data_IF_396244622208
#
_entry.id   IF_396244622208
#
_cell.length_a   1.000
_cell.length_b   1.000
_cell.length_c   1.000
_cell.angle_alpha   90.00
_cell.angle_beta   90.00
_cell.angle_gamma   90.00
#
_symmetry.space_group_name_H-M   'P 1'
#
loop_
_entity.id
_entity.type
_entity.pdbx_description
1 polymer ?
#
# COMPACT_ATOMS: atom_id res chain seq x y z
N UNK A 1 -8.58 -11.89 9.76
CA UNK A 1 -8.21 -10.18 9.69
C UNK A 1 -9.81 -9.72 8.41
N UNK A 2 -10.64 -8.93 9.77
CA UNK A 2 -11.28 -8.32 8.43
C UNK A 2 -10.87 -7.28 7.92
N UNK A 3 -11.64 -7.05 6.66
CA UNK A 3 -11.86 -6.11 5.20
C UNK A 3 -12.81 -5.10 5.61
N UNK A 4 -12.01 -3.68 5.85
CA UNK A 4 -13.27 -2.89 5.57
C UNK A 4 -13.02 -1.61 4.32
N UNK A 5 -14.16 -1.22 3.99
CA UNK A 5 -14.10 -0.41 3.03
C UNK A 5 -15.68 0.09 2.48
N UNK A 6 -15.05 1.19 2.44
CA UNK A 6 -16.64 2.17 1.68
C UNK A 6 -17.45 1.30 0.67
N UNK A 7 -16.25 0.55 -0.34
CA UNK A 7 -16.84 -0.22 -1.35
C UNK A 7 -18.23 -0.91 -0.88
N UNK A 8 -18.43 -1.10 0.25
CA UNK A 8 -19.36 -2.34 1.06
C UNK A 8 -20.66 -1.72 1.21
N UNK A 9 -20.47 -0.51 1.30
CA UNK A 9 -21.64 0.71 1.96
C UNK A 9 -22.08 -0.22 3.11
N UNK A 10 -20.61 -0.34 4.15
CA UNK A 10 -20.93 -0.31 5.26
C UNK A 10 -19.32 -0.45 5.85
N UNK A 11 -19.31 0.19 7.27
CA UNK A 11 -18.07 -0.19 7.89
C UNK A 11 -17.87 -0.48 9.03
N UNK A 12 -17.17 -1.79 9.60
CA UNK A 12 -17.13 -2.23 10.54
C UNK A 12 -16.17 -1.73 11.70
N UNK A 13 -17.11 -1.46 12.69
CA UNK A 13 -16.39 0.14 13.76
C UNK A 13 -16.18 -0.99 15.04
N UNK A 14 -15.97 -0.46 15.83
CA UNK A 14 -15.04 -0.63 16.76
C UNK A 14 -15.90 -2.01 18.07
N UNK A 15 -17.32 -1.71 18.08
CA UNK A 15 -18.40 -2.15 18.68
C UNK A 15 -18.50 -3.49 18.12
N UNK A 16 -18.77 -3.38 16.97
CA UNK A 16 -18.88 -4.87 15.97
C UNK A 16 -17.54 -5.82 15.99
N UNK A 17 -16.02 -5.38 15.99
CA UNK A 17 -15.25 -5.90 15.73
C UNK A 17 -15.06 -6.75 17.00
N UNK A 18 -15.24 -5.96 17.89
CA UNK A 18 -14.95 -6.81 19.70
C UNK A 18 -16.21 -7.75 19.70
N UNK A 19 -17.79 -7.50 19.38
CA UNK A 19 -18.25 -8.49 19.49
C UNK A 19 -18.21 -9.80 18.48
N UNK A 20 -17.69 -9.38 17.36
CA UNK A 20 -17.11 -11.15 16.50
C UNK A 20 -16.56 -11.49 17.20
N UNK A 21 -15.11 -10.92 17.50
CA UNK A 21 -13.63 -11.52 18.43
C UNK A 21 -13.89 -12.32 19.60
N UNK A 22 -15.00 -11.84 20.39
CA UNK A 22 -15.43 -12.31 21.56
C UNK A 22 -15.58 -13.72 21.48
N UNK A 23 -16.32 -13.94 20.38
CA UNK A 23 -16.99 -15.20 19.87
C UNK A 23 -15.78 -16.20 18.95
N UNK A 24 -15.19 -15.07 18.77
CA UNK A 24 -14.24 -15.62 17.02
C UNK A 24 -12.36 -15.38 17.95
N UNK A 25 -11.59 -16.00 18.49
CA UNK A 25 -10.52 -15.52 19.17
C UNK A 25 -9.34 -15.72 17.67
N UNK A 26 -9.50 -16.56 16.81
CA UNK A 26 -9.17 -16.44 15.36
C UNK A 26 -9.26 -14.53 14.68
N UNK A 27 -9.93 -13.97 14.69
CA UNK A 27 -9.93 -12.40 14.43
C UNK A 27 -9.13 -11.71 15.34
N UNK A 28 -7.78 -11.46 14.66
CA UNK A 28 -7.09 -10.72 15.17
C UNK A 28 -5.90 -9.72 14.47
N UNK A 29 -7.03 -8.85 13.38
CA UNK A 29 -7.04 -8.04 12.22
C UNK A 29 -8.01 -7.63 11.94
N UNK A 30 -6.87 -5.93 11.38
CA UNK A 30 -8.19 -5.10 10.68
C UNK A 30 -7.70 -4.67 9.47
N UNK A 31 -8.21 -4.35 8.23
CA UNK A 31 -7.63 -4.16 7.02
C UNK A 31 -8.44 -2.93 6.35
N UNK A 32 -7.86 -2.10 6.57
CA UNK A 32 -7.99 -0.81 6.18
C UNK A 32 -8.12 -0.10 4.51
N UNK A 33 -9.10 0.06 3.99
CA UNK A 33 -8.79 0.77 2.26
C UNK A 33 -9.60 2.02 2.55
N UNK A 34 -10.52 2.56 3.55
CA UNK A 34 -10.97 3.69 3.39
C UNK A 34 -10.14 4.92 3.22
N UNK A 35 -9.23 4.77 3.48
CA UNK A 35 -8.00 5.90 3.57
C UNK A 35 -7.80 6.50 4.94
N UNK A 36 -7.21 7.86 4.97
CA UNK A 36 -6.00 7.64 6.12
C UNK A 36 -7.21 7.99 7.58
N UNK A 37 -8.30 9.23 7.11
CA UNK A 37 -9.58 9.02 8.59
C UNK A 37 -10.14 7.46 9.07
N UNK A 38 -10.17 7.05 8.30
CA UNK A 38 -10.56 5.46 8.22
C UNK A 38 -9.64 4.71 9.36
N UNK A 39 -8.45 4.56 8.14
CA UNK A 39 -7.01 4.16 9.42
C UNK A 39 -7.02 4.56 10.53
N UNK A 40 -6.99 5.72 10.92
CA UNK A 40 -7.47 7.03 12.35
C UNK A 40 -7.92 6.56 12.83
N UNK A 41 -9.08 5.83 12.79
CA UNK A 41 -10.56 5.50 13.60
C UNK A 41 -9.96 4.21 13.79
N UNK A 42 -9.62 3.02 13.10
CA UNK A 42 -9.09 1.81 13.42
C UNK A 42 -7.89 1.97 14.57
N UNK A 43 -7.00 2.60 14.03
CA UNK A 43 -6.24 2.63 14.83
C UNK A 43 -6.44 3.32 16.33
N UNK A 44 -7.00 3.98 16.84
CA UNK A 44 -7.52 4.83 18.11
C UNK A 44 -8.35 4.21 18.56
N UNK A 45 -9.37 3.22 17.93
CA UNK A 45 -10.62 2.49 18.82
C UNK A 45 -10.61 0.80 18.57
N UNK A 46 -9.60 0.71 17.59
CA UNK A 46 -9.74 -0.92 17.68
C UNK A 46 -8.27 -1.53 17.80
N UNK A 47 -7.59 -0.95 17.25
CA UNK A 47 -5.92 -1.90 16.83
C UNK A 47 -4.86 -1.48 18.22
N UNK A 48 -4.81 -0.19 18.92
CA UNK A 48 -3.43 0.22 19.51
C UNK A 48 -3.92 -0.58 20.97
N UNK A 49 -4.83 -1.52 21.63
CA UNK A 49 -4.46 -2.23 22.50
C UNK A 49 -3.71 -3.19 22.87
N UNK A 50 -3.43 -3.58 24.21
CA UNK A 50 -2.03 -4.79 24.45
C UNK A 50 -3.23 -6.26 23.93
N UNK A 51 -3.70 -6.60 22.74
CA UNK A 51 -4.37 -7.78 22.58
C UNK A 51 -4.15 -8.28 21.49
N UNK A 52 -3.26 -8.41 20.92
CA UNK A 52 -2.67 -8.94 19.30
C UNK A 52 -3.43 -8.52 18.66
N UNK A 53 -4.39 -7.79 18.33
CA UNK A 53 -4.86 -7.12 17.21
C UNK A 53 -4.24 -6.14 15.95
N UNK A 54 -4.04 -6.38 14.86
CA UNK A 54 -2.85 -5.94 13.75
C UNK A 54 -3.93 -5.13 12.83
N UNK A 55 -3.71 -4.07 13.16
CA UNK A 55 -3.95 -3.00 11.74
C UNK A 55 -2.82 -3.10 10.78
N UNK A 56 -3.45 -3.37 9.49
CA UNK A 56 -2.95 -4.06 8.18
C UNK A 56 -3.39 -2.67 7.29
N UNK A 57 -2.21 -2.03 6.83
CA UNK A 57 -2.05 -1.64 5.10
C UNK A 57 -3.08 -1.98 4.42
N UNK A 58 -4.13 -1.26 3.40
CA UNK A 58 -4.65 -2.07 2.81
C UNK A 58 -4.91 -1.35 1.31
N UNK A 59 -4.69 -0.38 1.39
CA UNK A 59 -4.08 1.06 0.02
C UNK A 59 -2.67 1.23 -0.17
N UNK A 60 -2.55 0.83 -1.22
CA UNK A 60 -1.17 1.21 -1.94
C UNK A 60 -0.49 2.80 -1.06
N UNK A 61 -1.56 3.88 -1.39
CA UNK A 61 -1.03 5.00 -1.05
C UNK A 61 -1.02 5.60 0.44
N UNK A 62 -1.64 4.45 1.02
CA UNK A 62 -1.28 4.91 2.69
C UNK A 62 -0.12 3.80 3.80
N UNK A 63 0.89 3.84 2.69
CA UNK A 63 2.24 3.09 3.32
C UNK A 63 3.06 3.92 4.79
N UNK A 64 2.91 4.80 4.53
CA UNK A 64 3.68 5.75 5.73
C UNK A 64 2.70 6.24 6.66
N UNK A 65 1.63 6.60 6.29
CA UNK A 65 0.30 6.96 7.30
C UNK A 65 0.02 5.66 8.21
N UNK A 66 0.02 4.64 7.55
CA UNK A 66 -0.71 3.59 8.35
C UNK A 66 0.43 2.82 9.38
N UNK A 67 2.19 2.91 8.90
CA UNK A 67 2.98 2.61 9.84
C UNK A 67 3.53 3.74 10.87
N UNK A 68 3.25 4.87 10.57
CA UNK A 68 3.88 5.93 11.17
C UNK A 68 2.73 6.62 12.36
N UNK A 69 1.47 6.78 11.62
CA UNK A 69 1.04 7.19 12.24
C UNK A 69 -0.58 6.53 12.95
N UNK A 70 -0.47 5.16 12.73
CA UNK A 70 -1.58 4.33 12.83
C UNK A 70 -1.01 2.95 13.58
N UNK A 71 0.07 2.44 13.29
CA UNK A 71 0.60 1.44 14.25
C UNK A 71 0.61 0.38 12.87
N UNK A 72 0.59 0.31 11.97
CA UNK A 72 -0.19 -0.77 11.42
C UNK A 72 1.35 -1.67 11.56
N UNK A 73 1.06 -2.96 11.67
CA UNK A 73 2.00 -3.85 11.50
C UNK A 73 2.43 -4.80 10.15
N UNK A 74 1.71 -4.49 9.19
CA UNK A 74 2.16 -4.66 7.68
C UNK A 74 1.10 -4.16 6.76
N UNK A 75 1.74 -4.80 5.81
CA UNK A 75 0.87 -3.56 4.37
C UNK A 75 0.56 -4.80 3.36
N UNK A 76 -0.73 -5.02 2.72
CA UNK A 76 -1.07 -5.91 1.63
C UNK A 76 -1.31 -4.95 0.48
N UNK A 77 -0.22 -5.32 -0.81
CA UNK A 77 0.08 -4.09 -1.60
C UNK A 77 -0.34 -4.44 -3.02
N UNK A 78 -0.83 -4.15 -3.96
CA UNK A 78 -1.22 -4.25 -5.43
C UNK A 78 0.10 -4.18 -6.24
N UNK A 79 0.56 -2.55 -6.20
CA UNK A 79 1.82 -2.47 -6.97
C UNK A 79 3.03 -2.71 -6.35
N UNK A 80 3.13 -3.46 -5.32
CA UNK A 80 4.53 -4.83 -4.66
C UNK A 80 4.74 -5.97 -5.09
N UNK A 81 3.51 -6.28 -6.51
CA UNK A 81 4.02 -6.96 -7.60
C UNK A 81 4.87 -6.99 -8.71
N UNK A 82 4.41 -5.14 -9.15
CA UNK A 82 5.02 -5.09 -9.80
C UNK A 82 6.14 -4.36 -9.38
N UNK A 83 6.62 -3.82 -8.48
CA UNK A 83 7.78 -3.08 -7.56
C UNK A 83 8.03 -3.35 -6.18
N UNK A 84 8.06 -5.03 -6.31
CA UNK A 84 8.76 -5.48 -4.98
C UNK A 84 9.87 -5.19 -4.27
N UNK A 85 10.82 -4.63 -5.17
CA UNK A 85 12.63 -3.97 -3.73
C UNK A 85 11.98 -2.58 -3.51
N UNK A 86 11.41 -1.74 -4.70
CA UNK A 86 11.00 -0.49 -4.20
C UNK A 86 9.74 -0.50 -2.96
N UNK A 87 8.68 -0.65 -3.00
CA UNK A 87 7.69 -1.18 -2.01
C UNK A 87 8.18 -1.64 -0.41
N UNK A 88 9.32 -2.41 -0.69
CA UNK A 88 9.76 -2.99 1.06
C UNK A 88 10.66 -2.28 1.35
N UNK A 89 11.51 -1.48 0.10
CA UNK A 89 12.12 -0.15 0.93
C UNK A 89 11.54 0.91 1.27
N UNK A 90 10.07 1.14 0.89
CA UNK A 90 9.43 1.76 1.63
C UNK A 90 9.04 1.10 2.98
N UNK A 91 8.20 0.35 2.97
CA UNK A 91 7.98 0.00 4.35
C UNK A 91 8.72 -0.47 5.21
N UNK A 92 9.93 -0.78 4.99
CA UNK A 92 11.51 -0.50 5.99
C UNK A 92 11.47 0.39 6.58
N UNK A 93 11.49 2.03 5.61
CA UNK A 93 12.03 3.54 5.81
C UNK A 93 10.40 3.96 7.07
N UNK A 94 9.05 3.51 6.41
CA UNK A 94 8.32 4.02 7.43
C UNK A 94 7.96 3.12 8.68
N UNK A 95 8.59 1.65 8.53
CA UNK A 95 8.98 1.36 10.12
C UNK A 95 10.42 1.86 10.99
N UNK A 96 11.16 2.47 10.20
CA UNK A 96 12.06 2.69 11.24
C UNK A 96 11.70 4.30 11.43
N UNK A 97 10.89 5.04 10.73
CA UNK A 97 10.01 6.47 11.00
C UNK A 97 9.51 6.25 12.22
N UNK A 98 8.69 5.08 11.91
CA UNK A 98 7.77 4.83 13.43
C UNK A 98 8.39 4.27 14.55
N UNK A 99 9.71 3.93 14.66
CA UNK A 99 10.76 3.86 15.66
C UNK A 99 11.16 4.89 16.29
N UNK A 100 10.86 6.15 15.17
CA UNK A 100 12.03 7.46 15.64
C UNK A 100 12.69 7.85 15.24
N UNK A 101 13.47 6.75 13.44
CA UNK A 101 14.53 7.26 12.52
C UNK A 101 13.99 8.70 11.78
N UNK A 102 14.77 9.77 12.27
CA UNK A 102 14.22 11.31 11.60
C UNK A 102 15.07 11.26 9.88
N UNK A 103 15.85 10.48 9.27
CA UNK A 103 16.17 10.77 8.59
C UNK A 103 15.59 9.46 7.45
N UNK A 104 14.99 8.55 8.14
CA UNK A 104 13.88 7.31 7.36
C UNK A 104 12.61 7.92 7.12
N UNK A 105 12.17 8.69 8.84
CA UNK A 105 11.38 9.88 7.97
C UNK A 105 10.56 10.43 7.02
N UNK A 106 11.75 11.28 6.40
CA UNK A 106 11.70 11.96 5.59
C UNK A 106 11.84 10.94 4.15
N UNK A 107 12.88 10.26 4.71
CA UNK A 107 12.92 9.49 2.92
C UNK A 107 11.98 8.33 2.93
N UNK A 108 10.84 8.12 3.83
CA UNK A 108 10.02 7.50 3.43
C UNK A 108 8.71 8.12 2.92
N UNK A 109 8.59 9.79 3.41
CA UNK A 109 7.96 10.48 2.27
C UNK A 109 8.27 10.86 0.86
N UNK A 110 9.32 11.26 1.00
CA UNK A 110 9.73 11.29 -0.25
C UNK A 110 9.61 10.06 -1.56
N UNK A 111 9.90 8.29 -1.06
CA UNK A 111 9.40 7.73 -1.35
C UNK A 111 7.89 7.15 -2.20
N UNK A 112 7.07 7.22 -0.97
CA UNK A 112 5.84 7.08 -1.30
C UNK A 112 5.34 8.76 -2.30
N UNK A 113 5.84 9.78 -2.01
CA UNK A 113 5.23 10.56 -2.79
C UNK A 113 5.56 10.42 -4.24
N UNK A 114 6.93 10.02 -4.46
CA UNK A 114 7.05 9.55 -6.27
C UNK A 114 6.76 8.23 -6.35
N UNK A 115 6.18 7.68 -5.19
CA UNK A 115 5.30 6.15 -5.77
C UNK A 115 3.67 6.49 -6.14
N UNK A 116 3.67 7.55 -5.21
CA UNK A 116 1.72 7.97 -5.47
C UNK A 116 0.98 8.10 -6.60
N UNK A 117 1.42 7.88 -7.93
CA UNK A 117 0.35 8.26 -8.84
C UNK A 117 0.48 6.29 -9.59
N UNK A 118 1.61 5.47 -9.46
CA UNK A 118 1.37 4.25 -9.75
C UNK A 118 0.66 3.38 -8.35
N UNK A 119 1.21 3.81 -7.12
CA UNK A 119 0.19 3.50 -6.10
C UNK A 119 -1.51 3.68 -5.97
N UNK A 120 -1.93 5.03 -6.62
CA UNK A 120 -3.19 5.51 -6.70
C UNK A 120 -4.00 4.74 -8.04
N UNK A 121 -3.29 3.93 -8.57
CA UNK A 121 -4.37 2.64 -9.00
C UNK A 121 -4.67 1.96 -8.67
N UNK A 122 -4.38 1.27 -7.19
CA UNK A 122 -4.94 0.17 -6.41
C UNK A 122 -6.44 1.12 -5.97
N UNK A 123 -6.86 2.15 -6.19
CA UNK A 123 -8.08 2.84 -5.60
C UNK A 123 -9.02 2.55 -6.75
N UNK A 124 -9.00 2.57 -7.96
CA UNK A 124 -8.99 2.89 -9.14
C UNK A 124 -10.33 1.43 -9.35
N UNK A 125 -11.16 1.20 -10.00
CA UNK A 125 -12.05 -0.14 -10.77
C UNK A 125 -10.86 -0.86 -11.88
N UNK A 126 -9.69 0.17 -12.19
CA UNK A 126 -9.13 -0.56 -13.20
C UNK A 126 -7.99 -0.67 -12.58
N UNK A 127 -7.71 -1.16 -11.19
CA UNK A 127 -6.69 -1.80 -10.84
C UNK A 127 -5.64 -3.00 -11.28
N UNK A 128 -6.07 -3.79 -11.78
CA UNK A 128 -5.86 -5.04 -12.35
C UNK A 128 -5.08 -4.94 -13.55
N UNK A 129 -6.13 -3.99 -14.54
CA UNK A 129 -5.55 -3.23 -15.74
C UNK A 129 -4.41 -2.73 -15.72
N UNK A 130 -4.12 -2.05 -14.91
CA UNK A 130 -2.86 -1.28 -14.79
C UNK A 130 -1.82 -2.04 -14.27
N UNK A 131 -2.15 -2.59 -13.20
CA UNK A 131 -0.79 -3.48 -12.88
C UNK A 131 -0.43 -4.60 -13.41
N UNK A 132 -1.06 -5.82 -14.11
CA UNK A 132 -0.77 -6.41 -15.32
C UNK A 132 -0.23 -5.58 -16.43
N UNK A 133 -0.56 -4.58 -17.13
CA UNK A 133 -0.17 -3.61 -18.30
C UNK A 133 1.51 -3.53 -18.07
N UNK A 134 1.78 -3.22 -16.30
CA UNK A 134 3.17 -2.94 -15.97
C UNK A 134 4.34 -4.06 -15.34
N UNK A 135 3.16 -4.81 -15.52
CA UNK A 135 4.30 -6.61 -15.36
C UNK A 135 4.48 -6.95 -16.63
N UNK A 136 3.85 -6.90 -17.79
CA UNK A 136 4.47 -6.77 -19.18
C UNK A 136 5.39 -5.74 -19.36
N UNK A 137 5.45 -4.82 -19.38
CA UNK A 137 6.66 -3.39 -19.39
C UNK A 137 7.40 -4.07 -18.59
N UNK A 138 7.76 -4.66 -17.65
CA UNK A 138 8.83 -5.20 -16.85
C UNK A 138 9.37 -6.87 -17.53
N UNK A 139 8.54 -7.45 -18.31
CA UNK A 139 8.64 -8.45 -19.60
C UNK A 139 8.01 -9.46 -19.07
N UNK A 140 7.17 -9.58 -18.17
CA UNK A 140 6.15 -10.66 -17.58
C UNK A 140 5.33 -10.90 -19.00
N UNK A 141 5.09 -11.40 -19.83
CA UNK A 141 4.23 -11.49 -21.17
C UNK A 141 3.07 -12.26 -20.74
N UNK A 142 2.96 -13.00 -19.74
CA UNK A 142 2.12 -14.07 -19.09
C UNK A 142 0.85 -13.10 -18.48
N UNK A 143 1.66 -12.05 -18.05
CA UNK A 143 0.36 -10.94 -17.52
C UNK A 143 -0.57 -10.12 -18.92
N UNK A 144 -0.18 -10.33 -20.21
CA UNK A 144 -0.79 -9.73 -21.08
C UNK A 144 -2.71 -10.51 -21.00
N UNK A 145 -2.78 -10.97 -21.20
CA UNK A 145 -4.26 -10.99 -21.20
C UNK A 145 -4.65 -11.20 -19.98
N UNK A 146 -6.55 -10.38 -20.00
CA UNK A 146 -7.33 -10.55 -18.84
C UNK A 146 -8.08 -11.41 -19.79
N UNK A 147 -9.29 -11.57 -18.10
CA UNK A 147 -9.99 -13.21 -18.23
C UNK A 147 -11.11 -12.86 -19.38
N UNK A 148 -11.72 -11.66 -19.11
CA UNK A 148 -12.31 -10.84 -20.29
C UNK A 148 -12.01 -10.41 -21.15
N UNK A 149 -12.10 -10.68 -22.47
CA UNK A 149 -11.09 -10.38 -23.97
C UNK A 149 -11.46 -8.86 -24.22
N UNK A 150 -12.46 -8.18 -23.49
CA UNK A 150 -12.86 -6.81 -23.67
C UNK A 150 -11.76 -5.70 -22.71
N UNK A 151 -11.93 -6.41 -21.28
CA UNK A 151 -11.12 -6.08 -20.61
C UNK A 151 -9.82 -5.24 -20.96
N UNK A 152 -9.64 -4.22 -21.53
CA UNK A 152 -8.51 -3.58 -22.01
C UNK A 152 -8.37 -1.93 -21.81
N UNK A 153 -6.63 -1.70 -21.03
CA UNK A 153 -6.57 -0.43 -20.60
C UNK A 153 -7.06 0.57 -22.79
N UNK A 154 -7.45 1.40 -22.17
CA UNK A 154 -7.52 2.84 -23.39
C UNK A 154 -6.56 2.99 -23.64
N UNK A 155 -6.03 3.49 -25.11
CA UNK A 155 -4.82 4.02 -25.40
C UNK A 155 -4.17 4.95 -24.87
N UNK A 156 -5.11 6.13 -23.97
CA UNK A 156 -4.48 6.86 -23.20
C UNK A 156 -4.22 6.55 -21.55
N UNK A 157 -5.35 5.89 -21.30
CA UNK A 157 -4.66 4.69 -19.95
C UNK A 157 -3.22 4.83 -20.30
N UNK A 158 -3.22 3.43 -21.04
CA UNK A 158 -1.89 2.96 -21.31
C UNK A 158 -0.66 3.61 -21.58
N UNK A 159 -1.05 5.19 -22.28
CA UNK A 159 0.30 5.89 -22.41
C UNK A 159 0.85 7.05 -21.13
N UNK A 160 -0.06 7.25 -20.11
CA UNK A 160 -0.21 7.42 -19.13
C UNK A 160 0.38 6.84 -18.15
N UNK A 161 0.38 5.49 -18.02
CA UNK A 161 1.01 4.56 -16.97
C UNK A 161 2.53 4.18 -17.68
N UNK A 162 2.63 4.02 -18.45
CA UNK A 162 4.02 3.83 -19.75
C UNK A 162 4.49 5.80 -19.02
N UNK A 163 4.08 6.28 -18.72
CA UNK A 163 4.75 7.52 -18.95
C UNK A 163 5.45 7.79 -17.22
N UNK A 164 4.21 7.53 -16.32
CA UNK A 164 4.30 7.58 -14.90
C UNK A 164 5.36 6.51 -14.50
N UNK A 165 5.24 5.46 -15.18
CA UNK A 165 5.97 4.03 -14.53
C UNK A 165 7.72 4.26 -15.24
N UNK A 166 8.00 5.12 -16.38
CA UNK A 166 8.73 5.30 -16.93
C UNK A 166 9.97 6.55 -16.05
N UNK A 167 9.00 7.37 -15.36
CA UNK A 167 9.51 8.75 -14.55
C UNK A 167 9.77 8.03 -13.12
N UNK A 168 9.03 7.42 -12.52
CA UNK A 168 9.45 6.39 -11.49
C UNK A 168 10.50 6.18 -11.44
N UNK A 169 10.75 5.03 -12.46
CA UNK A 169 11.91 4.11 -12.88
C UNK A 169 13.23 5.02 -12.75
N UNK A 170 13.04 6.13 -13.67
CA UNK A 170 13.94 7.06 -13.87
C UNK A 170 14.67 7.41 -12.36
N UNK A 171 13.37 8.08 -11.75
CA UNK A 171 13.84 9.03 -10.47
C UNK A 171 14.33 7.89 -9.35
N UNK A 172 13.67 6.62 -9.28
CA UNK A 172 13.98 5.83 -8.20
C UNK A 172 16.24 5.33 -8.42
N UNK A 173 16.06 5.16 -9.55
CA UNK A 173 17.48 4.81 -10.33
C UNK A 173 18.25 5.67 -9.76
N UNK A 174 18.05 6.69 -9.26
CA UNK A 174 18.91 7.77 -8.78
C UNK A 174 19.03 8.12 -7.80
N UNK A 175 17.77 8.61 -6.89
CA UNK A 175 17.37 8.80 -5.34
C UNK A 175 17.77 7.52 -4.74
N UNK A 176 17.60 6.09 -4.78
CA UNK A 176 18.13 4.76 -4.21
C UNK A 176 19.70 4.68 -3.74
N UNK A 177 20.38 5.78 -4.80
CA UNK A 177 22.33 6.09 -4.07
C UNK A 177 22.28 6.98 -3.33
N UNK A 178 21.20 7.66 -2.77
CA UNK A 178 21.83 8.62 -1.84
C UNK A 178 22.21 8.31 -1.01
N UNK A 179 22.75 8.71 0.25
CA UNK A 179 23.49 7.76 1.34
C UNK A 179 22.38 7.77 2.53
N UNK A 180 23.06 7.39 3.77
CA UNK A 180 21.91 7.52 4.85
C UNK A 180 20.81 6.51 5.02
N UNK A 181 19.65 6.12 5.58
CA UNK A 181 18.67 5.57 5.48
C UNK A 181 18.29 5.07 4.39
N UNK A 182 18.21 5.81 3.15
CA UNK A 182 18.27 4.74 1.39
C UNK A 182 19.17 3.83 2.05
N UNK A 183 20.19 4.10 1.64
CA UNK A 183 20.95 2.77 2.03
C UNK A 183 21.08 1.83 3.37
N UNK A 184 20.40 2.23 4.31
CA UNK A 184 20.70 1.29 5.67
C UNK A 184 19.04 0.59 5.36
N UNK A 185 18.52 1.30 4.67
CA UNK A 185 16.38 -0.09 5.09
C UNK A 185 16.72 -0.39 3.11
N UNK A 186 17.80 -0.04 2.33
CA UNK A 186 16.92 -0.82 0.79
C UNK A 186 16.84 -2.13 1.14
N UNK A 187 16.19 -2.92 0.25
CA UNK A 187 15.29 -3.61 -0.43
C UNK A 187 16.61 -4.98 -0.58
#
# INVERSE_FOLDING_TARGET
MIYNSPYYGFATRADLFFALRAEHGNLVGFKEFGGAADMRYAAENITSRDDEVSLMIGVDTAVFHGFVNCGATGAITGIGNVLPKEVIHLCKLAQAAAAGDADARQRALELEQALAVLSSFDEGPDLVLYFKHMMVLKGDAEYTLHFNASDVLSESQRGYVEAQFKLFNGWYAQWSKLPGAVQTYRA
#
